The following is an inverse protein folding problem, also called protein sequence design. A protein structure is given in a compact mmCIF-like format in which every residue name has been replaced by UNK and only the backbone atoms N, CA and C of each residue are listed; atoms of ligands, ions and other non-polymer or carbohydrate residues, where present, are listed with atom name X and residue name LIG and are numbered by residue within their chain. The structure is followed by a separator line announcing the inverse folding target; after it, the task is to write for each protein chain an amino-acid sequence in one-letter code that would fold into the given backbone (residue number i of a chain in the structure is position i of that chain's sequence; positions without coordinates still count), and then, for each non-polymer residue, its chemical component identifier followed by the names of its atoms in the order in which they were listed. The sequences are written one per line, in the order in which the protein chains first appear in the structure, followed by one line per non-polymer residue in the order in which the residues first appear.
data_IF_749624241986
#
_entry.id   IF_749624241986
#
_cell.length_a   1.000
_cell.length_b   1.000
_cell.length_c   1.000
_cell.angle_alpha   90.00
_cell.angle_beta   90.00
_cell.angle_gamma   90.00
#
_symmetry.space_group_name_H-M   'P 1'
#
loop_
_entity.id
_entity.type
_entity.pdbx_description
1 polymer ?
#
# COMPACT_ATOMS: atom_id res chain seq x y z
N UNK A 1 -1.43 -11.39 -23.43
CA UNK A 1 -0.74 -10.12 -23.48
C UNK A 1 -0.81 -9.22 -22.03
N UNK A 2 -0.22 -9.09 -21.41
CA UNK A 2 -0.86 -8.06 -19.97
C UNK A 2 -0.47 -6.79 -20.23
N UNK A 3 -1.84 -6.12 -20.34
CA UNK A 3 -1.93 -4.41 -20.16
C UNK A 3 -0.81 -3.95 -19.47
N UNK A 4 -0.35 -3.04 -19.70
CA UNK A 4 1.14 -2.69 -18.99
C UNK A 4 0.22 -1.67 -17.49
N UNK A 5 0.43 -1.52 -16.33
CA UNK A 5 0.09 -0.18 -15.71
C UNK A 5 0.58 1.11 -15.68
N UNK A 6 0.02 1.67 -15.76
CA UNK A 6 0.47 3.08 -15.71
C UNK A 6 0.14 3.76 -14.90
N UNK A 7 1.13 4.90 -14.28
CA UNK A 7 0.97 5.93 -13.15
C UNK A 7 0.90 7.17 -13.41
N UNK A 8 0.08 8.13 -12.30
CA UNK A 8 -0.13 9.35 -12.06
C UNK A 8 0.37 9.59 -11.22
N UNK A 9 0.58 11.03 -10.85
CA UNK A 9 1.56 11.37 -8.90
C UNK A 9 0.64 12.51 -9.08
N UNK A 10 0.01 12.32 -7.69
CA UNK A 10 -1.16 12.97 -7.00
C UNK A 10 0.10 14.57 -6.69
N UNK A 11 1.27 14.03 -6.08
CA UNK A 11 2.19 14.91 -5.09
C UNK A 11 3.84 14.24 -4.96
N UNK A 12 4.80 15.36 -5.16
CA UNK A 12 5.84 15.23 -4.87
C UNK A 12 5.75 15.18 -3.41
N UNK A 13 6.31 14.16 -2.70
CA UNK A 13 6.35 14.58 -0.92
C UNK A 13 4.97 13.55 -0.29
N UNK A 14 5.12 13.74 0.81
CA UNK A 14 3.80 13.34 1.64
C UNK A 14 3.55 14.46 2.97
N UNK A 15 2.26 14.15 3.08
CA UNK A 15 1.93 14.74 4.20
C UNK A 15 2.08 14.26 5.78
N UNK A 16 2.03 12.72 5.23
CA UNK A 16 2.72 11.71 6.23
C UNK A 16 3.73 11.28 6.43
N UNK A 17 4.23 10.75 7.98
CA UNK A 17 5.66 10.86 8.21
C UNK A 17 5.28 9.54 8.49
N UNK A 18 5.36 8.27 7.55
CA UNK A 18 5.22 6.95 8.15
C UNK A 18 6.79 6.57 8.14
N UNK A 19 6.62 5.73 9.14
CA UNK A 19 8.42 5.15 9.76
C UNK A 19 9.45 4.92 8.80
N UNK A 20 9.02 3.62 8.47
CA UNK A 20 9.29 3.34 7.13
C UNK A 20 9.34 3.61 5.70
N UNK A 21 8.58 4.66 5.57
CA UNK A 21 9.12 4.91 4.03
C UNK A 21 9.75 6.43 3.63
N UNK A 22 10.35 6.06 2.86
CA UNK A 22 11.16 6.64 1.96
C UNK A 22 10.80 7.66 1.00
N UNK A 23 9.48 7.76 1.16
CA UNK A 23 8.58 9.20 0.41
C UNK A 23 7.94 10.09 1.73
N UNK A 24 8.13 9.88 2.75
CA UNK A 24 7.47 10.36 4.21
C UNK A 24 8.01 11.72 3.62
N UNK A 25 7.32 12.32 4.90
CA UNK A 25 7.53 13.65 5.28
C UNK A 25 8.89 14.00 5.59
N UNK A 26 9.80 13.22 7.14
CA UNK A 26 11.09 13.18 7.23
C UNK A 26 11.64 13.12 6.09
N UNK A 27 11.76 12.01 5.46
CA UNK A 27 12.83 11.62 4.23
C UNK A 27 12.45 12.67 3.16
N UNK A 28 11.30 13.54 2.82
CA UNK A 28 11.38 14.47 1.58
C UNK A 28 12.44 15.74 3.06
N UNK A 29 11.95 15.67 3.66
CA UNK A 29 12.45 17.52 4.44
C UNK A 29 14.58 16.96 4.14
N UNK A 30 14.68 15.75 5.18
CA UNK A 30 16.04 15.60 5.46
C UNK A 30 16.85 15.11 4.08
N UNK A 31 16.21 14.35 3.45
CA UNK A 31 17.25 14.05 1.96
C UNK A 31 17.05 14.84 0.41
N UNK A 32 15.92 15.52 0.29
CA UNK A 32 15.61 16.21 -0.79
C UNK A 32 15.25 17.03 -0.44
N UNK A 33 15.35 17.77 0.56
CA UNK A 33 15.74 19.17 1.34
C UNK A 33 13.79 20.03 0.93
N UNK A 34 13.00 19.13 0.75
CA UNK A 34 11.74 19.44 1.02
C UNK A 34 10.55 19.82 1.91
N UNK A 35 11.16 20.79 2.05
CA UNK A 35 9.86 21.03 4.04
C UNK A 35 8.69 21.09 3.44
N UNK A 36 7.85 21.48 2.34
CA UNK A 36 6.48 21.10 2.05
C UNK A 36 6.10 19.56 0.68
N UNK A 37 5.14 19.14 1.01
CA UNK A 37 4.70 18.36 -0.39
C UNK A 37 4.26 19.21 -1.05
N UNK A 38 4.51 18.80 -2.86
CA UNK A 38 4.56 19.96 -3.96
C UNK A 38 3.00 19.30 -4.53
N UNK A 39 1.79 19.83 -4.73
CA UNK A 39 0.93 18.81 -5.20
C UNK A 39 0.56 19.29 -6.86
N UNK A 40 0.40 18.57 -7.03
CA UNK A 40 -0.51 18.87 -8.68
C UNK A 40 -1.35 19.10 -8.16
N UNK A 41 -2.09 20.31 -9.38
CA UNK A 41 -3.22 20.61 -9.58
C UNK A 41 -4.18 19.93 -9.83
N UNK A 42 -5.23 19.89 -9.33
CA UNK A 42 -6.46 18.64 -9.68
C UNK A 42 -6.87 18.62 -11.55
N UNK A 43 -6.63 19.50 -12.25
CA UNK A 43 -6.68 20.36 -13.19
C UNK A 43 -5.76 19.96 -14.27
N UNK A 44 -4.68 19.63 -13.60
CA UNK A 44 -3.50 19.11 -14.56
C UNK A 44 -3.07 17.84 -14.50
N UNK A 45 -3.33 17.33 -13.12
CA UNK A 45 -3.53 16.01 -13.10
C UNK A 45 -4.75 14.62 -13.86
N UNK A 46 -5.75 15.86 -14.09
CA UNK A 46 -7.14 15.10 -14.97
C UNK A 46 -6.98 15.15 -16.34
N UNK A 47 -5.96 16.51 -16.44
CA UNK A 47 -5.22 16.68 -18.07
C UNK A 47 -4.15 15.46 -18.37
N UNK A 48 -3.12 14.92 -17.44
CA UNK A 48 -2.22 13.88 -17.55
C UNK A 48 -3.26 12.63 -18.14
N UNK A 49 -4.20 12.11 -17.15
CA UNK A 49 -4.63 10.97 -17.33
C UNK A 49 -5.49 11.24 -18.82
N UNK A 50 -6.00 12.30 -18.99
CA UNK A 50 -6.46 12.24 -20.50
C UNK A 50 -6.10 12.05 -21.84
N UNK A 51 -4.49 12.46 -21.55
CA UNK A 51 -3.60 12.49 -22.68
C UNK A 51 -3.02 10.80 -22.56
N UNK A 52 -2.86 10.45 -21.64
CA UNK A 52 -2.46 8.94 -21.05
C UNK A 52 -3.77 7.87 -21.69
N UNK A 53 -4.91 8.55 -21.84
CA UNK A 53 -5.97 7.94 -22.54
C UNK A 53 -6.03 7.95 -23.88
N UNK A 54 -5.70 8.80 -25.00
CA UNK A 54 -5.71 8.71 -25.99
C UNK A 54 -4.41 8.14 -26.52
N UNK A 55 -3.65 7.50 -25.88
CA UNK A 55 -2.47 6.53 -26.13
C UNK A 55 -2.51 4.91 -25.53
N UNK A 56 -2.93 5.06 -24.85
CA UNK A 56 -3.38 3.53 -23.73
C UNK A 56 -4.84 3.65 -23.18
N UNK A 57 -5.15 2.50 -23.63
CA UNK A 57 -5.75 1.86 -22.98
C UNK A 57 -5.86 0.78 -21.73
N UNK A 58 -5.28 1.12 -20.62
CA UNK A 58 -5.04 0.26 -19.45
C UNK A 58 -5.27 1.13 -18.37
N UNK A 59 -4.81 -0.10 -17.18
CA UNK A 59 -5.22 0.76 -16.16
C UNK A 59 -4.28 1.96 -15.45
N UNK A 60 -4.97 2.76 -15.06
CA UNK A 60 -3.70 4.21 -14.15
C UNK A 60 -4.12 3.88 -12.56
N UNK A 61 -2.77 4.04 -12.21
CA UNK A 61 -2.41 3.95 -10.91
C UNK A 61 -2.65 5.53 -10.25
N UNK A 62 -3.53 5.94 -9.32
CA UNK A 62 -3.42 6.96 -8.96
C UNK A 62 -2.33 6.88 -7.83
N UNK A 63 -1.00 7.55 -7.77
CA UNK A 63 -0.35 7.18 -7.04
C UNK A 63 -0.62 8.32 -5.56
N UNK A 64 -0.61 8.10 -4.02
CA UNK A 64 -0.75 8.99 -3.52
C UNK A 64 -2.66 9.23 -3.33
N UNK A 65 -2.74 9.27 -1.87
CA UNK A 65 -4.17 9.41 -1.48
C UNK A 65 -4.82 11.07 -2.29
N UNK A 66 -5.56 11.22 -2.84
CA UNK A 66 -6.35 12.31 -3.17
C UNK A 66 -6.67 13.02 -2.21
N UNK A 67 -6.82 12.52 -0.73
CA UNK A 67 -7.53 13.21 0.14
C UNK A 67 -6.33 13.80 0.98
N UNK A 68 -5.02 13.50 1.05
CA UNK A 68 -4.31 13.57 2.00
C UNK A 68 -3.98 15.42 1.52
N UNK A 69 -4.79 16.19 0.51
CA UNK A 69 -4.43 17.83 0.27
C UNK A 69 -5.85 18.32 0.90
N UNK A 70 -6.66 17.59 0.78
CA UNK A 70 -8.00 18.29 1.30
C UNK A 70 -9.17 17.53 0.61
N UNK A 71 -10.37 17.38 1.55
CA UNK A 71 -11.69 16.90 0.49
C UNK A 71 -11.66 17.61 -1.09
N UNK A 72 -11.78 18.91 -0.86
CA UNK A 72 -12.02 19.69 -1.85
C UNK A 72 -11.53 19.57 -3.14
N UNK A 73 -9.77 19.08 -2.90
CA UNK A 73 -8.71 18.63 -3.93
C UNK A 73 -9.25 17.31 -4.27
N UNK A 74 -9.92 16.01 -3.70
CA UNK A 74 -10.10 15.50 -4.52
C UNK A 74 -11.56 15.46 -5.07
N UNK A 75 -12.36 16.10 -5.00
CA UNK A 75 -13.90 16.60 -5.34
C UNK A 75 -13.53 17.02 -6.96
N UNK A 76 -12.31 18.39 -6.85
CA UNK A 76 -12.28 19.13 -8.24
C UNK A 76 -11.61 17.84 -8.99
N UNK A 77 -10.40 16.98 -8.51
CA UNK A 77 -10.05 15.89 -9.19
C UNK A 77 -11.19 15.45 -9.85
N UNK A 78 -11.73 14.78 -9.21
CA UNK A 78 -13.32 14.14 -9.69
C UNK A 78 -13.89 14.34 -10.32
N UNK A 79 -14.08 15.87 -10.52
CA UNK A 79 -14.93 16.85 -11.45
C UNK A 79 -14.23 16.95 -12.79
N UNK A 80 -12.74 17.40 -12.50
CA UNK A 80 -11.78 17.17 -14.00
C UNK A 80 -11.87 16.16 -14.79
N UNK A 81 -11.94 14.83 -13.97
CA UNK A 81 -11.88 13.61 -14.94
C UNK A 81 -13.23 13.75 -15.82
N UNK A 82 -14.28 13.55 -14.86
CA UNK A 82 -16.07 13.78 -15.48
C UNK A 82 -15.90 14.28 -16.60
N UNK A 83 -15.04 15.63 -16.57
CA UNK A 83 -15.80 17.07 -17.20
C UNK A 83 -15.00 16.32 -19.02
N UNK A 84 -13.80 15.83 -18.55
CA UNK A 84 -12.95 15.19 -19.81
C UNK A 84 -13.15 13.92 -19.86
N UNK A 85 -14.14 12.98 -19.66
CA UNK A 85 -14.48 11.94 -20.09
C UNK A 85 -13.76 10.90 -19.59
N UNK A 86 -13.04 10.77 -18.25
CA UNK A 86 -11.89 9.75 -18.32
C UNK A 86 -12.89 8.57 -18.61
N UNK A 87 -12.15 7.28 -18.95
CA UNK A 87 -12.57 5.99 -19.43
C UNK A 87 -11.59 4.95 -18.60
N UNK A 88 -10.10 5.28 -18.72
CA UNK A 88 -9.49 4.25 -18.21
C UNK A 88 -10.28 3.90 -16.86
N UNK A 89 -10.09 2.46 -16.31
CA UNK A 89 -10.05 1.75 -15.38
C UNK A 89 -9.13 2.34 -14.74
N UNK A 90 -9.27 2.98 -13.02
CA UNK A 90 -8.48 3.18 -12.28
C UNK A 90 -8.12 2.59 -11.24
N UNK A 91 -6.65 2.71 -10.16
CA UNK A 91 -6.66 2.07 -9.02
C UNK A 91 -6.41 3.92 -8.08
N UNK A 92 -6.87 3.63 -7.29
CA UNK A 92 -6.85 4.28 -6.33
C UNK A 92 -5.94 3.85 -4.80
N UNK A 93 -5.30 4.69 -4.30
CA UNK A 93 -4.65 4.50 -3.19
C UNK A 93 -5.35 5.51 -1.92
N UNK A 94 -5.42 4.42 -1.11
CA UNK A 94 -6.06 5.07 0.23
C UNK A 94 -5.05 5.05 1.73
N UNK A 95 -4.75 5.87 2.33
CA UNK A 95 -3.54 6.66 3.24
C UNK A 95 -4.72 6.31 4.57
N UNK A 96 -6.07 6.30 4.64
CA UNK A 96 -6.87 6.08 5.85
C UNK A 96 -8.00 5.29 5.07
N UNK A 97 -8.88 5.28 6.13
CA UNK A 97 -10.47 4.85 6.16
C UNK A 97 -10.91 5.72 4.84
N UNK A 98 -11.76 5.43 4.14
CA UNK A 98 -12.61 5.88 3.20
C UNK A 98 -14.30 5.73 3.39
N UNK A 99 -15.15 6.75 3.37
CA UNK A 99 -16.88 6.84 3.45
C UNK A 99 -17.19 6.44 2.29
N UNK A 100 -18.55 5.98 2.04
CA UNK A 100 -19.23 6.19 1.20
C UNK A 100 -19.84 8.06 0.62
N UNK A 101 -20.04 8.64 0.63
CA UNK A 101 -19.78 9.87 0.12
C UNK A 101 -18.53 10.16 -1.28
N UNK A 102 -17.44 9.29 -0.28
CA UNK A 102 -16.12 9.48 -1.41
C UNK A 102 -16.54 8.84 -2.49
N UNK A 103 -16.55 7.12 -2.14
CA UNK A 103 -16.52 6.03 -2.98
C UNK A 103 -17.78 6.50 -3.64
N UNK A 104 -18.97 7.00 -3.48
CA UNK A 104 -19.76 7.60 -4.48
C UNK A 104 -19.38 8.04 -5.59
N UNK A 105 -18.64 9.19 -4.92
CA UNK A 105 -18.26 10.18 -6.16
C UNK A 105 -16.83 9.87 -6.85
N UNK A 106 -16.24 8.88 -6.77
CA UNK A 106 -15.54 8.00 -7.10
C UNK A 106 -16.30 7.51 -8.56
N UNK A 107 -16.94 6.08 -7.90
CA UNK A 107 -18.00 5.69 -8.92
C UNK A 107 -18.23 5.96 -10.13
N UNK A 108 -19.10 7.57 -9.76
CA UNK A 108 -20.21 8.11 -10.63
C UNK A 108 -19.08 8.98 -11.70
N UNK A 109 -17.70 8.85 -11.02
CA UNK A 109 -16.44 9.38 -12.35
C UNK A 109 -15.67 8.42 -13.04
N UNK A 110 -15.69 7.15 -12.86
CA UNK A 110 -15.20 5.97 -13.28
C UNK A 110 -15.81 4.77 -13.50
N UNK A 111 -16.59 4.95 -14.58
CA UNK A 111 -17.73 4.29 -15.11
C UNK A 111 -17.10 3.00 -15.74
N UNK A 112 -16.24 2.95 -16.41
CA UNK A 112 -15.46 1.66 -16.72
C UNK A 112 -14.51 0.88 -15.11
N UNK A 113 -15.00 1.45 -14.28
CA UNK A 113 -14.45 0.78 -12.89
C UNK A 113 -13.30 1.31 -12.40
N UNK A 114 -13.41 0.65 -10.69
CA UNK A 114 -12.10 1.29 -10.35
C UNK A 114 -11.67 0.24 -9.30
N UNK A 115 -10.64 0.07 -8.58
CA UNK A 115 -10.10 -0.68 -7.54
C UNK A 115 -9.38 0.14 -6.67
N UNK A 116 -9.01 -0.42 -5.56
CA UNK A 116 -8.29 0.22 -4.29
C UNK A 116 -7.19 -0.73 -3.82
N UNK A 117 -6.21 0.16 -3.54
CA UNK A 117 -4.92 -0.15 -2.69
C UNK A 117 -5.11 0.48 -1.43
N UNK A 118 -5.09 -0.39 -0.43
CA UNK A 118 -4.55 0.25 0.83
C UNK A 118 -3.72 -0.71 1.56
N UNK A 119 -2.60 0.08 2.45
CA UNK A 119 -1.54 -0.40 3.08
C UNK A 119 -1.75 0.26 4.33
N UNK A 120 -2.22 -1.09 5.27
CA UNK A 120 -2.35 -0.47 6.70
C UNK A 120 -0.85 -1.08 7.61
N UNK A 121 0.01 -1.88 6.90
CA UNK A 121 1.25 -2.87 6.78
C UNK A 121 0.99 -3.59 7.98
N UNK A 122 0.23 -2.78 8.79
CA UNK A 122 -0.23 -3.95 10.85
C UNK A 122 -2.00 -4.16 10.24
N UNK A 123 -2.11 -5.44 11.14
CA UNK A 123 -3.04 -5.64 11.72
C UNK A 123 -3.24 -5.05 13.45
N UNK A 124 -1.92 -4.83 13.92
CA UNK A 124 -2.08 -4.88 15.23
C UNK A 124 -1.63 -3.04 15.49
N UNK A 125 -2.87 -2.43 15.69
CA UNK A 125 -3.29 -1.21 15.96
C UNK A 125 -1.81 -0.35 16.75
N UNK A 126 -0.55 -1.24 17.97
CA UNK A 126 -0.04 -0.65 18.10
C UNK A 126 1.41 -0.65 17.14
N UNK A 127 1.54 -1.90 16.33
CA UNK A 127 2.36 -1.32 15.66
C UNK A 127 2.01 -0.23 14.29
N UNK A 128 1.19 -0.25 14.04
CA UNK A 128 0.53 0.20 13.29
C UNK A 128 0.25 2.16 13.26
N UNK A 129 0.10 2.38 14.87
CA UNK A 129 0.61 3.72 15.27
C UNK A 129 2.22 4.07 15.43
N UNK A 130 2.57 2.75 15.72
CA UNK A 130 4.55 3.06 15.95
C UNK A 130 4.89 3.60 14.77
N UNK A 131 4.31 3.27 13.58
CA UNK A 131 4.93 3.41 12.26
C UNK A 131 4.15 5.01 11.75
N UNK A 132 3.38 5.05 12.32
CA UNK A 132 2.57 6.81 11.75
C UNK A 132 1.12 6.55 11.21
N UNK A 133 0.50 5.39 11.54
CA UNK A 133 -0.74 5.22 10.82
C UNK A 133 -1.93 4.94 12.23
N UNK A 134 -2.18 5.77 12.35
CA UNK A 134 -3.23 6.16 14.23
C UNK A 134 -4.81 5.66 13.72
N UNK A 135 -4.80 5.44 12.60
CA UNK A 135 -6.15 4.55 12.07
C UNK A 135 -6.85 3.63 12.92
N UNK A 136 -7.97 3.12 13.34
CA UNK A 136 -8.32 1.85 14.01
C UNK A 136 -8.68 1.05 12.92
N UNK A 137 -8.78 -0.87 13.32
CA UNK A 137 -9.34 -1.43 12.70
C UNK A 137 -10.54 -1.44 12.26
N UNK A 138 -11.30 -0.59 12.98
CA UNK A 138 -13.13 -0.47 12.73
C UNK A 138 -12.87 0.31 11.79
N UNK A 139 -11.90 0.99 11.28
CA UNK A 139 -11.95 2.58 10.11
C UNK A 139 -11.77 1.06 8.44
N UNK A 140 -11.28 0.19 8.89
CA UNK A 140 -10.32 -0.71 7.65
C UNK A 140 -11.41 -1.53 7.34
N UNK A 141 -12.21 -2.02 8.56
CA UNK A 141 -13.33 -3.21 8.57
C UNK A 141 -14.54 -2.58 7.84
N UNK A 142 -14.87 -1.12 8.25
CA UNK A 142 -15.87 0.00 7.50
C UNK A 142 -15.24 0.28 6.33
N UNK A 143 -14.54 0.86 5.68
CA UNK A 143 -14.13 1.32 4.38
C UNK A 143 -14.27 -0.06 3.81
N UNK A 144 -13.67 -1.69 3.94
CA UNK A 144 -13.72 -2.94 2.51
C UNK A 144 -15.18 -2.92 2.32
N UNK A 145 -16.13 -2.70 3.06
CA UNK A 145 -17.41 -3.63 2.42
C UNK A 145 -17.92 -2.12 2.06
N UNK A 146 -18.05 -0.78 2.69
CA UNK A 146 -18.72 0.17 1.61
C UNK A 146 -18.32 0.42 0.82
N UNK A 147 -16.68 0.08 0.21
CA UNK A 147 -16.20 0.09 -0.97
C UNK A 147 -16.55 -0.52 -2.29
N UNK A 148 -17.13 -1.69 -1.73
CA UNK A 148 -18.06 -2.96 -2.38
C UNK A 148 -19.37 -2.51 -2.87
N UNK A 149 -19.60 -1.90 -2.13
CA UNK A 149 -21.12 -1.38 -1.80
C UNK A 149 -21.73 0.10 -2.71
N UNK A 150 -20.18 0.41 -2.98
CA UNK A 150 -20.32 1.70 -4.07
C UNK A 150 -19.88 1.54 -5.45
N UNK A 151 -19.62 -0.06 -6.07
CA UNK A 151 -19.09 -0.48 -7.12
C UNK A 151 -17.90 -0.78 -6.98
N UNK A 152 -16.60 -0.84 -5.68
CA UNK A 152 -15.06 -1.25 -6.28
C UNK A 152 -15.38 -2.80 -6.58
N UNK A 153 -14.58 -2.96 -7.39
CA UNK A 153 -14.22 -4.02 -8.38
C UNK A 153 -13.12 -4.47 -7.85
N UNK A 154 -12.06 -4.25 -7.15
CA UNK A 154 -10.94 -4.96 -6.21
C UNK A 154 -10.79 -4.06 -5.25
N UNK A 155 -10.35 -4.94 -4.05
CA UNK A 155 -9.81 -4.67 -3.18
C UNK A 155 -8.68 -4.87 -2.41
N UNK A 156 -7.21 -4.27 -3.04
CA UNK A 156 -6.20 -4.91 -2.11
C UNK A 156 -5.42 -4.07 -1.07
N UNK A 157 -5.03 -5.16 0.00
CA UNK A 157 -5.01 -4.91 1.25
C UNK A 157 -3.52 -5.14 1.75
N UNK A 158 -3.11 -4.68 2.20
CA UNK A 158 -1.22 -5.14 2.31
C UNK A 158 -1.02 -5.15 3.79
N UNK A 159 -0.78 -6.05 3.96
CA UNK A 159 -0.29 -6.19 5.92
C UNK A 159 1.32 -6.63 5.57
N UNK A 160 2.43 -6.49 6.26
CA UNK A 160 4.13 -7.06 6.24
C UNK A 160 4.50 -7.70 7.74
N UNK A 161 5.01 -7.97 7.32
CA UNK A 161 6.24 -8.72 8.42
C UNK A 161 7.69 -8.12 8.27
N UNK A 162 8.17 -8.41 9.59
CA UNK A 162 8.85 -7.52 9.89
C UNK A 162 9.10 -5.85 10.50
N UNK A 163 8.28 -5.65 11.21
CA UNK A 163 8.07 -4.17 11.77
C UNK A 163 8.28 -4.09 12.93
N UNK A 164 8.45 -2.69 13.27
CA UNK A 164 8.96 -2.24 14.65
C UNK A 164 7.54 -3.18 15.51
N UNK A 165 8.09 -3.19 16.64
CA UNK A 165 7.37 -4.01 17.53
C UNK A 165 6.64 -5.22 17.59
N UNK A 166 6.35 -5.50 16.39
CA UNK A 166 5.88 -6.59 15.72
C UNK A 166 6.54 -7.96 16.18
N UNK A 167 6.08 -8.66 16.49
CA UNK A 167 6.94 -10.16 17.35
C UNK A 167 6.12 -11.15 15.98
N UNK A 168 6.68 -12.76 16.75
CA UNK A 168 6.24 -13.87 15.41
C UNK A 168 4.65 -14.25 15.61
N UNK A 169 4.21 -14.09 16.80
CA UNK A 169 2.56 -13.94 17.44
C UNK A 169 1.84 -13.29 16.33
N UNK A 170 1.99 -11.39 17.04
CA UNK A 170 1.44 -10.62 15.97
C UNK A 170 2.02 -10.91 14.87
N UNK A 171 2.94 -11.34 14.21
CA UNK A 171 2.92 -11.27 12.57
C UNK A 171 2.14 -12.93 12.13
N UNK A 172 2.20 -13.92 12.41
CA UNK A 172 1.20 -14.83 12.45
C UNK A 172 -0.21 -14.62 12.55
N UNK A 173 -0.87 -13.80 13.93
CA UNK A 173 -1.90 -13.48 14.09
C UNK A 173 -2.83 -12.88 12.62
N UNK A 174 -1.73 -11.90 11.84
CA UNK A 174 -2.21 -11.39 10.19
C UNK A 174 -2.64 -12.26 9.76
N UNK A 175 -3.00 -13.55 9.53
CA UNK A 175 -3.36 -14.85 9.13
C UNK A 175 -5.02 -14.88 9.27
N UNK A 176 -5.17 -14.80 10.87
CA UNK A 176 -6.30 -14.95 11.66
C UNK A 176 -6.98 -13.75 11.54
N UNK A 177 -6.98 -12.55 11.10
CA UNK A 177 -7.50 -11.60 11.27
C UNK A 177 -7.97 -11.40 9.29
N UNK A 178 -7.35 -11.49 8.38
CA UNK A 178 -7.67 -11.49 6.99
C UNK A 178 -8.72 -13.06 6.57
N UNK A 179 -8.30 -14.11 7.56
CA UNK A 179 -9.85 -14.86 7.24
C UNK A 179 -10.90 -14.13 7.67
N UNK A 180 -11.16 -13.50 9.08
CA UNK A 180 -12.29 -12.41 9.45
C UNK A 180 -12.60 -11.75 8.58
N UNK A 181 -11.82 -10.66 8.04
CA UNK A 181 -11.98 -10.03 6.88
C UNK A 181 -12.35 -10.77 5.18
N UNK A 182 -12.13 -11.63 5.12
CA UNK A 182 -12.90 -12.04 3.99
C UNK A 182 -14.47 -12.36 4.59
N UNK A 183 -14.67 -13.60 5.29
CA UNK A 183 -15.79 -13.91 6.19
C UNK A 183 -16.49 -12.70 6.35
N UNK A 184 -16.31 -11.23 6.52
CA UNK A 184 -17.14 -10.45 6.76
C UNK A 184 -17.69 -9.51 5.30
N UNK A 185 -17.64 -10.16 4.22
CA UNK A 185 -17.77 -9.45 2.93
C UNK A 185 -17.90 -10.54 2.09
N UNK A 186 -19.28 -9.63 0.94
CA UNK A 186 -19.94 -10.79 0.45
C UNK A 186 -19.16 -11.34 -0.94
N UNK A 187 -18.40 -10.36 -1.28
CA UNK A 187 -17.01 -9.98 -2.43
C UNK A 187 -15.58 -10.42 -1.86
N UNK A 188 -15.85 -11.84 -1.37
CA UNK A 188 -14.84 -12.23 -1.18
C UNK A 188 -13.24 -12.82 -2.64
N UNK A 189 -14.17 -12.57 -3.61
CA UNK A 189 -13.26 -12.85 -4.65
C UNK A 189 -12.64 -11.85 -5.56
N UNK A 190 -13.45 -10.62 -4.50
CA UNK A 190 -12.64 -9.29 -5.17
C UNK A 190 -11.97 -8.52 -4.13
N UNK A 191 -11.78 -9.28 -2.59
CA UNK A 191 -10.55 -8.97 -1.23
C UNK A 191 -9.10 -9.97 -1.53
N UNK A 192 -8.33 -9.19 -1.99
CA UNK A 192 -7.08 -9.57 -1.61
C UNK A 192 -6.13 -8.99 -0.70
N UNK A 193 -5.91 -10.05 0.12
CA UNK A 193 -5.01 -9.63 1.66
C UNK A 193 -3.77 -10.52 1.50
N UNK A 194 -2.91 -9.38 1.07
CA UNK A 194 -1.12 -9.63 0.88
C UNK A 194 -0.77 -9.67 2.38
N UNK A 195 -0.02 -10.56 2.52
CA UNK A 195 1.37 -10.54 3.58
C UNK A 195 2.42 -11.07 2.99
N UNK A 196 3.43 -10.19 3.15
CA UNK A 196 5.00 -10.58 3.13
C UNK A 196 5.76 -9.62 3.72
N UNK A 197 6.92 -9.93 3.89
CA UNK A 197 8.08 -9.04 4.53
C UNK A 197 7.64 -7.71 3.87
N UNK A 198 8.24 -6.89 4.91
CA UNK A 198 8.52 -5.52 4.73
C UNK A 198 9.76 -5.40 3.87
N UNK A 199 9.68 -5.23 2.65
CA UNK A 199 10.57 -4.95 1.52
C UNK A 199 11.61 -5.94 1.78
N UNK A 200 12.31 -6.77 0.48
CA UNK A 200 13.63 -6.88 0.70
C UNK A 200 14.58 -6.03 1.52
N UNK A 201 14.21 -4.28 1.52
CA UNK A 201 15.03 -3.96 2.20
C UNK A 201 14.03 -2.07 3.15
N UNK A 202 15.11 -1.91 3.46
CA UNK A 202 14.39 -0.89 4.78
C UNK A 202 14.51 0.26 3.84
N UNK A 203 13.54 1.58 3.42
CA UNK A 203 13.77 2.26 2.42
C UNK A 203 15.19 3.50 2.94
N UNK A 204 15.94 3.57 2.14
CA UNK A 204 16.68 4.72 2.11
C UNK A 204 15.61 6.18 2.73
N UNK A 205 16.78 6.85 3.38
CA UNK A 205 16.11 7.97 4.14
C UNK A 205 14.66 7.90 4.55
N UNK A 206 14.45 6.62 4.81
CA UNK A 206 12.86 6.95 6.25
C UNK A 206 13.75 6.77 7.56
N UNK A 207 12.82 6.96 8.37
CA UNK A 207 13.04 7.42 9.93
C UNK A 207 14.12 5.60 10.30
N UNK A 208 13.19 5.05 10.07
CA UNK A 208 13.85 3.64 10.43
C UNK A 208 15.23 3.27 9.40
N UNK A 209 15.70 3.93 8.63
CA UNK A 209 17.05 3.56 7.73
C UNK A 209 18.46 4.73 8.74
N UNK A 210 17.51 5.79 9.02
CA UNK A 210 18.61 6.69 9.40
C UNK A 210 19.26 6.61 10.85
N UNK A 211 17.75 5.83 11.72
CA UNK A 211 18.48 5.50 13.31
C UNK A 211 17.47 4.44 13.36
N UNK A 212 18.46 3.13 12.31
CA UNK A 212 17.81 1.95 12.79
C UNK A 212 17.96 1.58 13.92
N UNK A 213 18.86 1.70 15.17
CA UNK A 213 19.09 0.93 16.63
C UNK A 213 17.84 1.67 17.43
N UNK A 214 17.41 2.96 17.04
CA UNK A 214 16.43 3.17 17.76
C UNK A 214 15.06 2.59 17.35
N UNK A 215 14.73 2.02 16.56
CA UNK A 215 13.21 1.62 15.73
C UNK A 215 13.96 0.08 16.17
N UNK A 216 14.92 -0.53 17.01
CA UNK A 216 14.76 -1.98 16.97
C UNK A 216 15.39 -2.66 15.63
N UNK A 217 16.19 -2.09 14.82
CA UNK A 217 16.42 -2.82 13.73
C UNK A 217 17.87 -3.45 13.15
N UNK A 218 18.07 -4.12 12.87
CA UNK A 218 19.96 -4.38 12.59
C UNK A 218 20.16 -4.56 10.98
N UNK A 219 20.64 -3.74 10.69
CA UNK A 219 20.50 -3.56 8.82
C UNK A 219 21.94 -4.23 8.64
N UNK A 220 21.95 -4.57 7.29
CA UNK A 220 22.84 -5.39 6.94
C UNK A 220 23.36 -5.07 5.56
N UNK A 221 22.66 -4.36 5.23
CA UNK A 221 23.12 -3.29 3.81
C UNK A 221 22.50 -2.04 3.96
N UNK A 222 23.31 -1.09 3.80
CA UNK A 222 23.10 0.34 3.61
C UNK A 222 23.45 1.52 2.29
N UNK A 223 23.95 0.50 1.34
CA UNK A 223 25.22 0.62 0.11
C UNK A 223 24.32 -0.35 -1.07
N UNK A 224 24.33 0.94 -1.76
CA UNK A 224 23.60 -0.06 -3.03
C UNK A 224 24.61 -1.53 -3.36
N UNK A 225 26.29 -1.46 -3.28
CA UNK A 225 26.92 -1.97 -3.65
C UNK A 225 26.70 -3.40 -2.60
N UNK A 226 26.03 -2.66 -1.17
CA UNK A 226 26.07 -3.98 -0.26
C UNK A 226 24.38 -4.84 -0.48
N UNK A 227 23.42 -4.02 -1.00
CA UNK A 227 22.73 -4.51 -1.52
C UNK A 227 22.46 -5.72 -2.58
N UNK A 228 23.82 -5.04 -3.24
CA UNK A 228 23.87 -5.95 -4.78
C UNK A 228 25.07 -7.78 -4.48
N UNK A 229 25.54 -7.10 -3.49
CA UNK A 229 25.96 -8.65 -2.69
C UNK A 229 24.91 -9.37 -2.30
N UNK A 230 23.97 -8.86 -1.27
CA UNK A 230 22.55 -9.48 -0.93
C UNK A 230 22.19 -10.33 -2.11
N UNK A 231 22.07 -9.87 -3.35
CA UNK A 231 20.90 -10.36 -4.30
C UNK A 231 22.13 -11.64 -4.87
N UNK A 232 23.37 -11.58 -4.81
CA UNK A 232 24.29 -13.09 -4.90
C UNK A 232 23.74 -14.40 -4.30
N UNK A 233 23.16 -14.17 -3.19
CA UNK A 233 22.77 -15.11 -2.40
C UNK A 233 21.65 -16.40 -2.88
N UNK A 234 21.44 -17.09 -2.62
CA UNK A 234 20.34 -18.31 -3.66
C UNK A 234 19.35 -18.46 -3.28
N UNK A 235 18.92 -17.58 -1.81
CA UNK A 235 17.26 -17.71 -1.31
C UNK A 235 17.35 -16.13 -1.07
N UNK A 236 16.12 -15.93 -1.17
CA UNK A 236 15.49 -14.51 -0.84
C UNK A 236 15.23 -14.30 0.37
N UNK A 237 15.42 -14.90 1.06
CA UNK A 237 15.71 -14.78 2.67
C UNK A 237 16.96 -13.87 3.07
N UNK A 238 18.01 -14.25 2.14
CA UNK A 238 19.85 -13.39 2.48
C UNK A 238 19.25 -12.53 1.65
N UNK A 239 18.28 -12.16 0.58
CA UNK A 239 18.28 -10.59 0.17
C UNK A 239 17.86 -9.99 1.18
N UNK A 240 17.10 -9.84 2.22
CA UNK A 240 17.04 -9.42 3.16
C UNK A 240 17.70 -8.25 3.85
N UNK A 241 17.66 -7.37 3.91
CA UNK A 241 18.87 -6.74 4.29
C UNK A 241 18.77 -6.22 6.08
N UNK A 242 17.79 -6.59 6.31
CA UNK A 242 17.53 -6.42 7.75
C UNK A 242 16.81 -7.21 8.41
N UNK A 243 17.27 -7.28 9.77
CA UNK A 243 16.39 -8.04 11.03
C UNK A 243 15.71 -7.13 12.27
N UNK A 244 14.72 -7.35 12.96
CA UNK A 244 14.71 -6.45 14.09
C UNK A 244 15.03 -7.08 15.63
N UNK A 245 14.70 -6.47 16.73
CA UNK A 245 15.17 -7.10 18.18
C UNK A 245 13.89 -8.13 18.20
N UNK A 246 12.75 -7.54 17.71
CA UNK A 246 11.59 -8.82 17.92
C UNK A 246 11.62 -10.32 17.14
N UNK A 247 12.19 -9.91 15.44
CA UNK A 247 12.07 -11.30 14.34
C UNK A 247 13.70 -11.26 14.00
N UNK A 248 14.07 -12.37 13.90
CA UNK A 248 15.26 -12.34 12.75
C UNK A 248 15.16 -12.56 11.34
N UNK A 249 16.07 -12.25 10.78
CA UNK A 249 15.79 -12.92 9.09
C UNK A 249 14.64 -14.35 9.17
N UNK A 250 15.36 -15.28 9.58
CA UNK A 250 14.64 -16.60 9.28
C UNK A 250 13.18 -16.51 10.00
N UNK A 251 12.43 -16.05 10.81
CA UNK A 251 11.63 -16.01 11.66
C UNK A 251 10.46 -15.22 10.53
N UNK A 252 11.60 -13.82 10.05
CA UNK A 252 10.77 -13.15 9.03
C UNK A 252 10.15 -14.51 7.47
N UNK A 253 11.29 -15.19 7.20
CA UNK A 253 11.27 -15.63 6.28
C UNK A 253 10.42 -17.39 6.15
N UNK A 254 10.31 -17.57 7.42
CA UNK A 254 9.10 -18.70 7.50
C UNK A 254 8.24 -17.90 8.00
N UNK A 255 7.13 -17.23 8.63
CA UNK A 255 6.24 -16.62 8.98
C UNK A 255 5.77 -16.58 7.64
N UNK A 256 6.48 -15.66 6.32
CA UNK A 256 6.21 -15.53 5.08
C UNK A 256 5.50 -16.37 4.51
N UNK A 257 6.18 -17.65 4.84
CA UNK A 257 5.99 -19.24 4.14
C UNK A 257 4.67 -20.09 4.51
N UNK A 258 4.94 -19.95 6.33
CA UNK A 258 3.99 -20.68 7.12
C UNK A 258 2.25 -19.84 7.14
N UNK A 259 2.55 -18.71 6.81
CA UNK A 259 1.23 -18.03 5.91
C UNK A 259 0.25 -19.06 5.09
N UNK A 260 0.91 -19.37 4.01
CA UNK A 260 -0.11 -19.79 3.15
C UNK A 260 -0.71 -20.88 3.50
N UNK A 261 -0.53 -21.67 4.17
CA UNK A 261 -1.01 -23.01 4.52
C UNK A 261 -2.51 -22.55 5.42
N UNK A 262 -2.24 -21.42 6.02
CA UNK A 262 -3.08 -21.09 7.25
C UNK A 262 -4.35 -20.57 6.91
N UNK A 263 -4.01 -19.69 5.88
CA UNK A 263 -5.33 -19.22 4.45
C UNK A 263 -5.53 -20.83 3.80
N UNK A 264 -6.58 -21.09 4.20
CA UNK A 264 -7.03 -22.63 3.52
C UNK A 264 -6.72 -22.68 2.08
N UNK A 265 -6.28 -23.80 1.75
CA UNK A 265 -6.30 -24.04 0.42
C UNK A 265 -6.80 -23.56 -1.11
N UNK A 266 -7.91 -23.05 -0.86
CA UNK A 266 -9.02 -22.66 -1.72
C UNK A 266 -8.53 -21.18 -2.23
N UNK A 267 -8.25 -20.37 -0.87
CA UNK A 267 -7.84 -19.00 -0.61
C UNK A 267 -6.32 -19.10 -1.40
N UNK A 268 -5.51 -19.50 -0.73
CA UNK A 268 -3.98 -20.12 -1.36
C UNK A 268 -4.46 -20.84 -2.75
N UNK A 269 -5.46 -20.99 -3.49
CA UNK A 269 -5.45 -21.34 -4.95
C UNK A 269 -6.16 -20.37 -5.69
N UNK A 270 -7.06 -19.35 -4.96
CA UNK A 270 -7.06 -18.19 -5.40
C UNK A 270 -6.16 -16.87 -5.67
N UNK A 271 -5.04 -17.07 -4.72
CA UNK A 271 -4.04 -16.29 -5.35
C UNK A 271 -3.07 -16.80 -6.09
N UNK A 272 -2.67 -18.15 -6.24
CA UNK A 272 -1.85 -18.74 -6.83
C UNK A 272 -2.22 -19.19 -8.36
N UNK A 273 -3.78 -19.07 -8.34
CA UNK A 273 -4.54 -19.28 -10.25
C UNK A 273 -4.46 -18.29 -11.08
N UNK A 274 -4.89 -17.04 -10.50
CA UNK A 274 -4.66 -15.66 -10.78
C UNK A 274 -3.20 -15.38 -11.34
N UNK A 275 -3.11 -16.29 -12.91
CA UNK A 275 -2.00 -15.54 -13.69
C UNK A 275 -1.52 -13.85 -13.80
N UNK A 276 -0.99 -13.69 -13.52
CA UNK A 276 -0.52 -11.93 -13.40
C UNK A 276 -0.14 -11.38 -14.46
#
# INVERSE_FOLDING_TARGET
DKLPLTSVFTVRGCTINCAECGGSHFANGNVVCRKKPAFRSPEKLAEDISVIQSYLDTPIFIVGDLRQHSAGYAQRFLKECRDRGVKNHVVIELFNGAGMEYFNDVDRTFENGWSIEFSPDSHDEKVRSVLGKGYTNQAIEQTIPTAFECGCSRFDLFYMNGLPYQDRESAMDSARVAKKLWASVKQEDKLFIYNAPFAPFVDPGSRIFENPSEWGYTLRARTLEEHRRLLDNPSWKHVLSYETKWMSRDDVAEISYNKIPMLDAESAMKLGNRKL
#
